data_IF_685368327973
#
_entry.id   IF_685368327973
#
_cell.length_a   1.000
_cell.length_b   1.000
_cell.length_c   1.000
_cell.angle_alpha   90.00
_cell.angle_beta   90.00
_cell.angle_gamma   90.00
#
_symmetry.space_group_name_H-M   'P 1'
#
loop_
_entity.id
_entity.type
_entity.pdbx_description
1 polymer ?
#
# COMPACT_ATOMS: atom_id res chain seq x y z
N UNK A 1 -25.51 -16.78 9.82
CA UNK A 1 -25.89 -16.19 8.42
C UNK A 1 -24.73 -15.55 7.73
N UNK A 2 -23.17 -15.40 8.73
CA UNK A 2 -22.31 -14.76 8.18
C UNK A 2 -21.69 -15.14 6.73
N UNK A 3 -21.65 -16.54 6.72
CA UNK A 3 -21.19 -17.28 5.48
C UNK A 3 -21.49 -17.18 4.58
N UNK A 4 -23.07 -17.04 3.91
CA UNK A 4 -23.35 -16.99 3.03
C UNK A 4 -23.32 -15.43 2.06
N UNK A 5 -23.00 -15.02 3.48
CA UNK A 5 -22.88 -13.09 2.85
C UNK A 5 -21.20 -13.60 2.01
N UNK A 6 -20.11 -13.96 3.04
CA UNK A 6 -19.11 -13.97 2.84
C UNK A 6 -18.37 -14.47 1.22
N UNK A 7 -18.78 -15.96 0.68
CA UNK A 7 -19.25 -16.61 -0.60
C UNK A 7 -19.69 -15.97 -1.34
N UNK A 8 -20.55 -15.07 -0.92
CA UNK A 8 -21.38 -13.94 -2.12
C UNK A 8 -20.74 -12.77 -2.16
N UNK A 9 -19.88 -11.87 -1.40
CA UNK A 9 -19.26 -10.77 -1.47
C UNK A 9 -17.71 -11.69 -2.03
N UNK A 10 -17.25 -12.12 -1.73
CA UNK A 10 -15.46 -12.73 -2.50
C UNK A 10 -16.07 -13.30 -3.70
N UNK A 11 -17.37 -14.07 -4.18
CA UNK A 11 -17.39 -14.59 -5.77
C UNK A 11 -17.94 -13.20 -6.13
N UNK A 12 -18.78 -12.14 -6.11
CA UNK A 12 -18.84 -10.75 -6.65
C UNK A 12 -17.71 -10.22 -6.93
N UNK A 13 -16.87 -9.85 -5.57
CA UNK A 13 -15.38 -9.45 -6.33
C UNK A 13 -14.47 -10.39 -6.57
N UNK A 14 -14.59 -11.32 -6.81
CA UNK A 14 -13.12 -12.22 -8.09
C UNK A 14 -14.00 -12.05 -9.11
N UNK A 15 -15.01 -11.62 -9.64
CA UNK A 15 -15.85 -11.59 -10.70
C UNK A 15 -15.51 -9.94 -11.19
N UNK A 16 -15.81 -9.15 -10.48
CA UNK A 16 -15.51 -7.83 -10.49
C UNK A 16 -14.19 -7.33 -11.27
N UNK A 17 -12.90 -8.15 -10.73
CA UNK A 17 -11.78 -8.16 -11.56
C UNK A 17 -11.00 -8.78 -12.26
N UNK A 18 -12.37 -9.74 -12.92
CA UNK A 18 -11.95 -10.74 -14.18
C UNK A 18 -12.15 -9.65 -15.45
N UNK A 19 -11.60 -9.83 -16.45
CA UNK A 19 -11.68 -9.12 -17.68
C UNK A 19 -12.70 -9.69 -18.82
N UNK A 20 -13.33 -10.89 -18.17
CA UNK A 20 -14.37 -11.32 -18.65
C UNK A 20 -16.27 -10.36 -18.20
N UNK A 21 -15.97 -9.56 -16.50
CA UNK A 21 -16.81 -8.68 -16.15
C UNK A 21 -16.80 -7.13 -16.77
N UNK A 22 -15.98 -6.59 -16.86
CA UNK A 22 -15.63 -5.77 -17.95
C UNK A 22 -16.25 -5.87 -19.43
N UNK A 23 -15.71 -7.35 -20.04
CA UNK A 23 -16.64 -7.21 -21.47
C UNK A 23 -18.07 -7.63 -21.77
N UNK A 24 -18.97 -8.12 -20.27
CA UNK A 24 -20.14 -8.31 -19.57
C UNK A 24 -20.52 -6.83 -19.48
N UNK A 25 -19.93 -6.05 -18.88
CA UNK A 25 -20.47 -4.52 -18.53
C UNK A 25 -20.48 -3.75 -19.98
N UNK A 26 -19.58 -3.89 -20.47
CA UNK A 26 -19.79 -3.18 -21.99
C UNK A 26 -20.55 -3.40 -22.93
N UNK A 27 -21.33 -4.89 -22.83
CA UNK A 27 -21.99 -5.57 -23.39
C UNK A 27 -23.46 -5.01 -23.05
N UNK A 28 -23.25 -4.98 -21.70
CA UNK A 28 -24.64 -4.31 -21.58
C UNK A 28 -24.80 -2.78 -21.77
N UNK A 29 -24.09 -1.99 -22.11
CA UNK A 29 -24.09 -0.64 -22.40
C UNK A 29 -23.83 -0.56 -23.83
N UNK A 30 -23.71 -1.53 -24.47
CA UNK A 30 -24.28 -1.66 -26.08
C UNK A 30 -25.66 -2.07 -26.30
N UNK A 31 -26.15 -3.06 -25.30
CA UNK A 31 -27.50 -3.24 -25.86
C UNK A 31 -28.09 -2.29 -25.35
N UNK A 32 -27.65 -1.10 -24.07
CA UNK A 32 -29.11 -0.28 -23.40
C UNK A 32 -28.95 0.74 -24.68
N UNK A 33 -27.29 1.11 -25.52
CA UNK A 33 -27.75 2.41 -26.11
C UNK A 33 -28.69 1.76 -27.60
N UNK A 34 -28.68 0.65 -27.92
CA UNK A 34 -29.54 0.17 -28.86
C UNK A 34 -30.75 0.23 -28.56
N UNK A 35 -31.53 -0.11 -27.46
CA UNK A 35 -32.93 -0.24 -26.85
C UNK A 35 -33.10 1.73 -27.09
N UNK A 36 -32.19 2.72 -27.26
CA UNK A 36 -32.27 4.07 -27.04
C UNK A 36 -33.54 4.50 -28.39
N UNK A 37 -33.08 4.04 -29.35
CA UNK A 37 -34.06 4.24 -29.92
C UNK A 37 -35.24 4.25 -30.19
N UNK A 38 -35.73 2.58 -29.99
CA UNK A 38 -36.90 2.08 -29.33
C UNK A 38 -37.82 3.21 -28.56
N UNK A 39 -36.81 3.88 -27.33
CA UNK A 39 -37.52 4.71 -26.39
C UNK A 39 -37.57 5.73 -26.59
N UNK A 40 -36.95 6.77 -27.57
CA UNK A 40 -37.11 7.79 -28.26
C UNK A 40 -35.94 8.24 -27.41
N UNK A 41 -34.93 8.02 -26.83
CA UNK A 41 -34.27 8.59 -26.02
C UNK A 41 -34.72 9.29 -24.74
N UNK A 42 -36.30 8.54 -23.74
CA UNK A 42 -37.07 9.51 -23.25
C UNK A 42 -36.46 9.66 -21.88
N UNK A 43 -36.71 10.72 -21.10
CA UNK A 43 -36.23 11.05 -19.73
C UNK A 43 -36.01 10.16 -18.96
N UNK A 44 -37.26 9.03 -19.15
CA UNK A 44 -37.16 7.47 -17.98
C UNK A 44 -35.91 6.78 -18.57
N UNK A 45 -36.04 6.69 -19.85
CA UNK A 45 -34.96 5.86 -20.21
C UNK A 45 -33.67 5.86 -19.74
N UNK A 46 -32.79 7.58 -19.82
CA UNK A 46 -31.80 8.12 -19.06
C UNK A 46 -31.59 8.29 -17.87
N UNK A 47 -33.03 8.08 -17.22
CA UNK A 47 -32.95 8.34 -15.55
C UNK A 47 -32.82 7.01 -15.40
N UNK A 48 -33.14 6.00 -15.84
CA UNK A 48 -32.77 4.23 -15.62
C UNK A 48 -31.50 4.00 -15.06
N UNK A 49 -30.71 4.25 -16.26
CA UNK A 49 -29.14 4.08 -16.33
C UNK A 49 -28.67 5.01 -15.39
N UNK A 50 -28.51 6.01 -15.10
CA UNK A 50 -28.20 7.32 -14.26
C UNK A 50 -28.16 6.60 -12.40
N UNK A 51 -29.79 6.65 -12.58
CA UNK A 51 -29.60 5.63 -11.12
C UNK A 51 -29.34 4.62 -10.83
N UNK A 52 -29.05 3.28 -12.02
CA UNK A 52 -28.65 2.24 -11.94
C UNK A 52 -27.06 2.43 -11.49
N UNK A 53 -26.36 3.31 -12.40
CA UNK A 53 -25.31 3.17 -12.14
C UNK A 53 -24.46 3.74 -10.98
N UNK A 54 -25.16 4.95 -10.23
CA UNK A 54 -25.44 5.61 -9.26
C UNK A 54 -25.15 4.82 -8.59
N UNK A 55 -26.31 4.02 -7.73
CA UNK A 55 -26.08 2.73 -6.80
C UNK A 55 -25.21 1.76 -6.76
N UNK A 56 -24.98 0.87 -8.31
CA UNK A 56 -24.10 0.37 -8.48
C UNK A 56 -22.50 1.14 -7.88
N UNK A 57 -22.48 2.51 -8.58
CA UNK A 57 -20.94 3.15 -8.21
C UNK A 57 -20.91 3.30 -6.36
N UNK A 58 -22.07 3.56 -5.85
CA UNK A 58 -21.64 3.54 -4.14
C UNK A 58 -21.42 2.22 -3.86
N UNK A 59 -22.03 1.20 -4.01
CA UNK A 59 -22.35 0.21 -3.63
C UNK A 59 -20.67 -0.55 -3.99
N UNK A 60 -20.14 -0.25 -4.93
CA UNK A 60 -18.39 0.03 -5.84
C UNK A 60 -18.12 0.99 -4.78
N UNK A 61 -17.89 1.72 -4.36
CA UNK A 61 -17.09 2.24 -3.12
C UNK A 61 -16.97 1.51 -2.09
N UNK A 62 -18.21 1.50 -1.10
CA UNK A 62 -18.11 0.42 -0.57
C UNK A 62 -17.11 -1.16 -0.69
N UNK A 63 -17.30 -1.99 -1.29
CA UNK A 63 -16.39 -2.99 -2.11
C UNK A 63 -15.12 -3.01 -1.96
N UNK A 64 -14.91 -1.62 -2.62
CA UNK A 64 -13.39 -1.18 -2.98
C UNK A 64 -12.73 -0.49 -1.64
N UNK A 65 -13.44 0.11 -0.46
CA UNK A 65 -12.93 0.32 0.62
C UNK A 65 -12.82 -1.06 1.44
N UNK A 66 -13.99 -2.36 1.23
CA UNK A 66 -13.88 -3.14 2.33
C UNK A 66 -12.70 -4.29 1.55
N UNK A 67 -12.26 -4.29 0.10
CA UNK A 67 -10.93 -4.80 -0.23
C UNK A 67 -10.02 -4.42 -0.05
N UNK A 68 -9.82 -2.74 -0.06
CA UNK A 68 -8.60 -2.08 0.11
C UNK A 68 -8.38 -2.03 1.45
N UNK A 69 -9.45 -1.80 2.44
CA UNK A 69 -8.86 -2.19 3.86
C UNK A 69 -8.57 -3.28 4.41
N UNK A 70 -8.79 -4.82 3.70
CA UNK A 70 -7.96 -5.98 4.06
C UNK A 70 -6.77 -5.75 3.54
N UNK A 71 -6.22 -5.23 2.16
CA UNK A 71 -5.46 -5.22 2.06
C UNK A 71 -4.10 -4.47 2.04
N UNK A 72 -4.54 -3.29 2.39
CA UNK A 72 -3.93 -2.67 3.40
C UNK A 72 -3.49 -3.21 4.44
N UNK A 73 -4.06 -3.82 5.68
CA UNK A 73 -3.83 -5.14 7.02
C UNK A 73 -2.88 -5.84 6.90
N UNK A 74 -3.09 -6.30 5.68
CA UNK A 74 -2.16 -7.52 5.24
C UNK A 74 -0.81 -7.32 4.30
N UNK A 75 -0.08 -5.89 3.79
CA UNK A 75 0.48 -5.46 2.97
C UNK A 75 1.43 -4.82 4.93
N UNK A 76 0.62 -4.65 5.77
CA UNK A 76 1.27 -4.14 7.13
C UNK A 76 1.64 -5.07 8.06
N UNK A 77 0.87 -6.77 7.88
CA UNK A 77 1.56 -7.96 8.39
C UNK A 77 2.92 -8.13 7.83
N UNK A 78 2.83 -8.34 6.40
CA UNK A 78 4.11 -8.68 5.38
C UNK A 78 4.92 -7.98 5.57
N UNK A 79 4.98 -6.37 5.87
CA UNK A 79 6.04 -5.57 6.18
C UNK A 79 6.47 -5.77 7.56
N UNK A 80 5.52 -5.61 8.45
CA UNK A 80 6.59 -6.71 9.85
C UNK A 80 6.75 -7.65 9.97
N UNK A 81 6.34 -8.84 9.40
CA UNK A 81 7.11 -10.26 9.17
C UNK A 81 8.49 -10.10 8.74
N UNK A 82 8.63 -8.48 7.85
CA UNK A 82 10.00 -8.13 6.77
C UNK A 82 10.74 -7.60 7.86
N UNK A 83 10.77 -7.00 8.47
CA UNK A 83 10.89 -6.13 9.52
C UNK A 83 11.90 -6.92 10.72
N UNK A 84 11.03 -7.99 11.06
CA UNK A 84 11.46 -9.20 12.07
C UNK A 84 12.20 -10.18 11.37
N UNK A 85 11.99 -10.36 10.12
CA UNK A 85 12.93 -10.63 9.24
C UNK A 85 14.73 -10.52 8.97
N UNK A 86 14.06 -9.30 8.92
CA UNK A 86 15.64 -8.49 8.17
C UNK A 86 16.80 -8.40 9.01
N UNK A 87 16.51 -8.82 10.44
CA UNK A 87 17.29 -8.89 11.21
C UNK A 87 16.76 -9.86 12.72
N UNK A 88 17.06 -10.30 13.51
CA UNK A 88 17.68 -9.83 14.80
C UNK A 88 17.59 -8.02 15.17
N UNK A 89 16.33 -8.00 14.62
CA UNK A 89 15.86 -6.25 14.74
C UNK A 89 14.69 -6.49 16.13
N UNK A 90 15.90 -5.67 16.73
CA UNK A 90 15.18 -5.64 18.43
C UNK A 90 14.03 -5.04 18.38
N UNK A 91 13.40 -6.20 18.89
CA UNK A 91 12.07 -6.48 19.72
C UNK A 91 11.07 -5.00 19.70
N UNK A 92 11.75 -4.27 20.09
CA UNK A 92 11.11 -2.58 20.33
C UNK A 92 10.33 -1.91 18.49
N UNK A 93 10.91 -2.06 18.00
CA UNK A 93 10.62 -1.56 16.68
C UNK A 93 8.82 -2.12 15.94
N UNK A 94 9.05 -3.16 16.58
CA UNK A 94 7.60 -4.36 15.65
C UNK A 94 6.07 -3.64 16.47
N UNK A 95 6.13 -2.97 17.80
CA UNK A 95 5.10 -2.53 18.15
C UNK A 95 4.97 -1.00 18.32
N UNK A 96 5.74 -0.36 17.72
CA UNK A 96 5.93 1.42 17.63
C UNK A 96 4.88 1.95 17.88
N UNK A 97 3.62 1.81 17.04
CA UNK A 97 2.50 2.36 17.06
C UNK A 97 1.16 1.85 18.54
N UNK A 98 1.54 1.02 19.26
CA UNK A 98 1.49 1.18 20.68
C UNK A 98 2.20 1.81 21.47
N UNK A 99 3.37 2.41 21.48
CA UNK A 99 4.41 3.23 22.23
C UNK A 99 3.69 4.46 22.88
N UNK A 100 3.72 4.59 23.86
CA UNK A 100 3.72 5.60 24.56
C UNK A 100 4.35 7.00 23.80
N UNK A 101 4.09 8.22 24.13
CA UNK A 101 4.66 9.15 23.55
C UNK A 101 6.11 9.44 24.58
N UNK A 102 6.05 9.19 25.71
CA UNK A 102 7.80 8.99 26.60
C UNK A 102 8.36 7.95 25.95
N UNK A 103 7.89 6.50 25.64
CA UNK A 103 8.60 5.80 25.31
C UNK A 103 9.12 5.64 23.51
N UNK A 104 8.75 6.31 22.59
CA UNK A 104 8.49 7.10 21.56
C UNK A 104 9.94 7.70 21.37
N UNK A 105 9.95 8.81 22.50
CA UNK A 105 10.58 9.70 22.54
C UNK A 105 12.00 8.90 22.86
N UNK A 106 12.60 7.74 23.92
CA UNK A 106 13.57 7.06 24.28
C UNK A 106 13.70 6.25 23.03
N UNK A 107 13.04 5.73 22.42
CA UNK A 107 13.28 5.11 21.07
C UNK A 107 14.03 5.83 20.30
N UNK A 108 13.62 7.07 19.72
CA UNK A 108 14.11 8.17 19.03
C UNK A 108 15.52 8.83 19.26
N UNK A 109 15.65 8.88 20.64
CA UNK A 109 16.91 8.86 20.97
C UNK A 109 18.03 8.07 20.96
N UNK A 110 17.74 6.44 21.36
CA UNK A 110 18.75 5.93 21.03
C UNK A 110 18.64 5.63 19.92
N UNK A 111 17.88 5.75 18.61
CA UNK A 111 18.32 5.77 17.45
C UNK A 111 19.55 6.84 16.62
N UNK A 112 19.16 8.25 17.27
CA UNK A 112 19.86 9.37 17.03
C UNK A 112 21.20 8.92 17.84
N UNK A 113 21.49 8.52 18.94
CA UNK A 113 22.94 8.16 19.59
C UNK A 113 23.60 7.00 18.47
N UNK A 114 22.86 6.44 18.16
CA UNK A 114 23.45 5.21 17.19
C UNK A 114 23.77 5.50 16.01
N UNK A 115 23.26 6.70 14.98
CA UNK A 115 23.30 7.41 13.66
C UNK A 115 24.60 7.98 14.06
N UNK A 116 24.58 8.79 15.24
CA UNK A 116 25.79 9.78 15.62
C UNK A 116 27.18 8.71 15.59
N UNK A 117 27.33 7.79 16.13
CA UNK A 117 28.55 6.75 16.41
C UNK A 117 28.55 6.09 15.19
N UNK A 118 27.53 6.30 14.56
CA UNK A 118 28.42 5.32 13.48
C UNK A 118 28.56 6.51 12.10
N UNK A 119 28.41 7.47 12.10
CA UNK A 119 28.83 8.66 11.42
C UNK A 119 30.43 9.14 12.06
N UNK A 120 30.29 8.94 13.10
CA UNK A 120 31.60 9.46 13.95
C UNK A 120 33.03 7.76 13.51
N UNK A 121 32.16 6.79 13.41
CA UNK A 121 33.64 5.71 13.13
C UNK A 121 33.45 5.97 11.17
N UNK A 122 32.59 6.32 10.51
CA UNK A 122 32.85 6.43 9.38
C UNK A 122 33.81 8.01 8.83
N UNK A 123 33.58 8.84 9.68
CA UNK A 123 34.15 10.23 9.29
C UNK A 123 35.91 9.53 10.09
N UNK A 124 36.00 8.89 11.02
CA UNK A 124 37.62 8.74 11.66
C UNK A 124 38.07 7.67 10.39
N UNK A 125 37.32 6.93 10.12
CA UNK A 125 38.04 5.90 8.76
C UNK A 125 38.31 6.98 7.85
N UNK A 126 37.70 7.64 7.27
CA UNK A 126 37.81 9.32 6.01
C UNK A 126 39.23 9.68 6.60
N UNK A 127 39.41 10.30 7.47
CA UNK A 127 40.61 10.74 7.89
C UNK A 127 41.64 9.30 8.00
N UNK A 128 41.67 8.42 8.67
CA UNK A 128 42.74 7.51 8.87
C UNK A 128 43.18 7.37 7.37
N UNK A 129 42.17 6.54 6.41
CA UNK A 129 42.67 6.85 5.18
C UNK A 129 43.24 8.59 4.17
N UNK A 130 42.45 9.26 4.45
CA UNK A 130 43.35 10.54 3.53
C UNK A 130 44.67 11.02 4.00
N UNK A 131 45.12 10.46 5.84
CA UNK A 131 46.18 10.49 6.00
C UNK A 131 47.51 9.29 5.24
N UNK A 132 46.90 8.21 5.59
CA UNK A 132 47.33 6.94 4.72
C UNK A 132 48.06 7.47 3.29
N UNK A 133 46.87 7.94 2.56
CA UNK A 133 47.54 8.59 1.13
C UNK A 133 48.63 9.48 1.02
N UNK A 134 48.77 10.14 1.79
CA UNK A 134 49.61 11.64 1.82
C UNK A 134 50.92 10.87 1.87
N UNK A 135 51.09 10.09 3.55
CA UNK A 135 52.67 9.63 3.21
C UNK A 135 52.97 8.72 2.21
N UNK A 136 51.78 8.41 1.61
CA UNK A 136 52.18 6.78 0.21
C UNK A 136 52.59 7.45 -1.08
N UNK A 137 52.38 8.84 -0.95
CA UNK A 137 52.28 9.78 -1.92
C UNK A 137 53.97 10.54 -1.87
N UNK A 138 54.13 10.93 -0.89
CA UNK A 138 55.73 11.92 -0.26
C UNK A 138 56.52 10.33 -0.33
N UNK A 139 56.63 9.36 -0.08
CA UNK A 139 57.56 8.26 0.02
C UNK A 139 57.32 7.84 -0.98
N UNK A 140 56.34 8.03 -2.12
CA UNK A 140 57.04 7.26 -3.81
C UNK A 140 57.69 8.95 -4.37
N UNK A 141 57.38 9.95 -3.93
CA UNK A 141 58.37 10.71 -4.61
C UNK A 141 59.66 11.02 -4.35
N UNK A 142 60.59 10.19 -3.67
CA UNK A 142 61.32 10.00 -2.82
C UNK A 142 62.41 8.82 -3.43
#
# INVERSE_FOLDING_TARGET
>A
MTQKFSVFAQKTASWTGHPAAFLLAVAVILVWIVTGPIFNYSDTWQLIINTGTTIVTFLMVFLIQNTQNRDMLSMQIKLSELVLAMKDAEDKFAAVEDLTDEELEELHADCRARAEMAASHIANRSSARSSGKAAKSDAAAA
#
